data_IF_772816124990
#
_entry.id   IF_772816124990
#
_cell.length_a   1.000
_cell.length_b   1.000
_cell.length_c   1.000
_cell.angle_alpha   90.00
_cell.angle_beta   90.00
_cell.angle_gamma   90.00
#
_symmetry.space_group_name_H-M   'P 1'
#
loop_
_entity.id
_entity.type
_entity.pdbx_description
1 polymer ?
#
# COMPACT_ATOMS: atom_id res chain seq x y z
N UNK A 1 -4.12 -7.31 -5.62
CA UNK A 1 -4.88 -8.39 -5.76
C UNK A 1 -4.79 -9.55 -4.67
N UNK A 2 -3.40 -9.86 -4.84
CA UNK A 2 -2.30 -10.71 -4.69
C UNK A 2 -2.47 -10.65 -2.88
N UNK A 3 -2.21 -9.44 -2.24
CA UNK A 3 -2.37 -9.29 -1.13
C UNK A 3 -3.28 -9.91 -0.02
N UNK A 4 -4.50 -9.69 -0.07
CA UNK A 4 -5.84 -10.20 -0.15
C UNK A 4 -6.15 -11.66 0.14
N UNK A 5 -5.72 -11.99 -1.37
CA UNK A 5 -5.60 -13.68 -1.02
C UNK A 5 -4.31 -14.50 0.02
N UNK A 6 -3.04 -14.00 -0.06
CA UNK A 6 -2.25 -13.77 1.15
C UNK A 6 -2.78 -13.86 2.28
N UNK A 7 -3.60 -12.70 3.05
CA UNK A 7 -3.98 -12.54 3.90
C UNK A 7 -5.31 -13.56 4.10
N UNK A 8 -6.13 -13.80 3.61
CA UNK A 8 -7.22 -15.24 3.48
C UNK A 8 -6.49 -16.02 4.04
N UNK A 9 -4.96 -16.84 3.33
CA UNK A 9 -4.53 -17.72 3.74
C UNK A 9 -3.50 -17.38 5.20
N UNK A 10 -2.76 -16.53 5.33
CA UNK A 10 -1.66 -16.43 6.47
C UNK A 10 -2.29 -15.25 7.56
N UNK A 11 -3.43 -14.77 7.21
CA UNK A 11 -3.74 -13.93 8.17
C UNK A 11 -3.12 -12.24 8.76
N UNK A 12 -2.78 -11.77 9.69
CA UNK A 12 -2.37 -10.43 9.66
C UNK A 12 -0.51 -10.54 9.78
N UNK A 13 0.04 -11.83 9.38
CA UNK A 13 1.55 -11.81 9.28
C UNK A 13 1.78 -10.84 7.46
N UNK A 14 0.51 -11.09 6.84
CA UNK A 14 0.87 -10.27 5.62
C UNK A 14 1.11 -8.89 6.27
N UNK A 15 0.33 -8.41 6.71
CA UNK A 15 0.67 -6.53 7.04
C UNK A 15 2.43 -6.80 7.73
N UNK A 16 2.90 -7.24 8.12
CA UNK A 16 3.72 -7.63 8.64
C UNK A 16 5.01 -7.77 7.86
N UNK A 17 4.71 -8.68 7.11
CA UNK A 17 5.44 -9.13 5.31
C UNK A 17 5.60 -7.67 4.58
N UNK A 18 4.53 -7.20 4.35
CA UNK A 18 4.52 -5.96 3.15
C UNK A 18 4.45 -4.45 4.55
N UNK A 19 4.82 -4.26 5.38
CA UNK A 19 5.31 -3.25 6.39
C UNK A 19 6.80 -3.30 7.06
N UNK A 20 6.78 -4.12 8.25
CA UNK A 20 7.77 -4.06 9.22
C UNK A 20 9.27 -4.82 8.60
N UNK A 21 8.93 -6.03 7.51
CA UNK A 21 9.64 -6.71 6.70
C UNK A 21 10.59 -6.69 5.45
N UNK A 22 9.81 -4.74 5.06
CA UNK A 22 10.73 -4.33 4.06
C UNK A 22 12.22 -3.83 4.46
N UNK A 23 12.40 -4.18 5.59
CA UNK A 23 13.96 -4.06 5.85
C UNK A 23 14.55 -4.88 5.91
N UNK A 24 15.78 -5.05 5.13
CA UNK A 24 17.00 -6.09 5.26
C UNK A 24 18.04 -5.54 6.41
N UNK A 25 17.65 -6.53 7.30
CA UNK A 25 18.59 -6.18 8.95
C UNK A 25 20.33 -6.60 8.46
N UNK A 26 21.38 -5.87 8.25
CA UNK A 26 22.73 -6.56 8.36
C UNK A 26 23.74 -5.95 9.33
N UNK A 27 24.50 -6.63 10.02
CA UNK A 27 25.06 -6.06 10.88
C UNK A 27 25.39 -4.50 10.38
N UNK A 28 25.43 -3.57 10.97
CA UNK A 28 25.80 -2.29 11.25
C UNK A 28 24.68 -1.74 10.05
N UNK A 29 23.79 -2.25 9.27
CA UNK A 29 23.10 -1.57 8.05
C UNK A 29 21.64 -2.23 8.01
N UNK A 30 20.72 -1.22 8.36
CA UNK A 30 18.92 -1.25 8.38
C UNK A 30 19.18 -0.68 6.51
N UNK A 31 18.80 -1.98 5.41
CA UNK A 31 18.25 -1.84 3.89
C UNK A 31 17.01 -1.39 3.42
N UNK A 32 15.96 -0.39 3.58
CA UNK A 32 14.83 -0.41 3.05
C UNK A 32 14.74 -1.27 1.76
N UNK A 33 13.75 -1.86 1.78
CA UNK A 33 13.09 -3.05 0.51
C UNK A 33 12.06 -2.25 -0.04
N UNK A 34 12.55 -1.46 -1.17
CA UNK A 34 11.20 -0.84 -1.93
C UNK A 34 10.31 -1.71 -2.77
N UNK A 35 9.08 -1.12 -2.55
CA UNK A 35 7.84 -2.22 -2.85
C UNK A 35 7.06 -1.27 -3.55
N UNK A 36 6.49 -1.56 -4.81
CA UNK A 36 5.73 -0.90 -5.26
C UNK A 36 4.19 -1.64 -5.48
N UNK A 37 2.93 -0.89 -5.15
CA UNK A 37 1.83 -1.64 -5.08
C UNK A 37 1.46 -1.57 -6.25
N UNK A 38 0.64 -2.75 -7.39
CA UNK A 38 0.38 -2.33 -8.34
C UNK A 38 -1.30 -2.63 -8.04
N UNK A 39 -1.86 -1.64 -9.10
CA UNK A 39 -3.17 -1.67 -9.26
C UNK A 39 -3.79 -1.41 -7.99
N UNK A 40 -3.36 -0.40 -7.29
CA UNK A 40 -4.11 -0.35 -5.59
C UNK A 40 -5.98 0.27 -6.03
N UNK A 41 -6.66 -0.46 -5.14
CA UNK A 41 -8.11 -0.70 -5.45
C UNK A 41 -8.73 -1.67 -5.87
N UNK A 42 -7.76 -2.51 -6.70
CA UNK A 42 -8.39 -3.21 -7.71
C UNK A 42 -8.77 -4.63 -6.46
N UNK A 43 -8.37 -4.81 -5.33
CA UNK A 43 -8.62 -6.41 -4.50
C UNK A 43 -9.41 -5.78 -3.99
N UNK A 44 -10.49 -6.90 -3.49
CA UNK A 44 -11.92 -6.93 -2.67
C UNK A 44 -11.37 -7.00 -1.17
N UNK A 45 -12.67 -6.74 -0.46
CA UNK A 45 -12.30 -6.51 1.27
C UNK A 45 -12.93 -7.95 1.29
N UNK A 46 -11.65 -9.04 1.38
CA UNK A 46 -12.29 -10.39 2.09
C UNK A 46 -12.27 -10.19 3.88
N UNK A 47 -13.44 -10.88 4.27
CA UNK A 47 -13.81 -11.21 5.58
C UNK A 47 -12.70 -12.12 6.05
N UNK A 48 -11.94 -11.52 7.38
CA UNK A 48 -11.04 -12.63 8.19
C UNK A 48 -11.58 -13.34 9.39
N UNK A 49 -12.34 -14.20 9.70
CA UNK A 49 -13.08 -14.97 11.11
C UNK A 49 -13.76 -13.91 11.10
N UNK A 50 -14.55 -13.17 10.45
CA UNK A 50 -16.24 -12.43 10.32
C UNK A 50 -15.64 -10.66 10.66
N UNK A 51 -14.22 -10.78 10.78
CA UNK A 51 -14.36 -9.38 10.48
C UNK A 51 -13.89 -8.38 9.51
N UNK A 52 -14.24 -7.16 9.20
CA UNK A 52 -14.02 -6.46 7.74
C UNK A 52 -12.54 -5.96 8.33
N UNK A 53 -11.38 -6.50 7.80
CA UNK A 53 -9.80 -5.89 7.65
C UNK A 53 -9.55 -5.55 6.26
N UNK A 54 -9.62 -4.83 6.02
CA UNK A 54 -8.91 -4.18 4.82
C UNK A 54 -7.20 -4.13 4.76
N UNK A 55 -6.86 -5.01 4.48
CA UNK A 55 -5.39 -5.66 4.61
C UNK A 55 -3.95 -4.57 4.14
N UNK A 56 -5.16 -3.91 3.55
CA UNK A 56 -3.84 -3.16 2.24
C UNK A 56 -3.85 -1.39 3.28
N UNK A 57 -4.89 -1.66 3.81
CA UNK A 57 -5.21 -0.52 4.38
C UNK A 57 -4.32 -0.51 5.37
N UNK A 58 -4.11 -1.38 6.08
CA UNK A 58 -3.49 -1.28 7.62
C UNK A 58 -2.04 -1.40 7.25
N UNK A 59 -1.32 -2.61 5.81
CA UNK A 59 0.18 -2.04 5.38
C UNK A 59 0.10 -0.34 4.99
N UNK A 60 -0.63 0.55 4.17
CA UNK A 60 -0.15 1.51 3.74
C UNK A 60 -0.26 2.47 5.00
N UNK A 61 -0.91 2.17 6.10
CA UNK A 61 -0.35 3.24 7.15
C UNK A 61 0.58 2.65 7.94
N UNK A 62 1.07 1.07 8.04
CA UNK A 62 2.12 0.79 9.11
C UNK A 62 3.52 1.48 8.32
N UNK A 63 3.55 1.56 6.55
CA UNK A 63 4.22 1.63 5.89
C UNK A 63 4.16 3.25 6.07
N UNK A 64 3.25 4.35 6.17
CA UNK A 64 3.45 5.67 6.56
C UNK A 64 4.34 5.79 8.01
N UNK A 65 4.06 5.11 8.86
CA UNK A 65 4.96 5.15 10.43
C UNK A 65 6.39 4.86 9.97
N UNK A 66 6.56 3.96 8.96
CA UNK A 66 8.18 3.59 8.55
C UNK A 66 8.33 4.35 8.03
N UNK A 67 7.60 5.29 7.12
CA UNK A 67 8.39 6.43 6.44
C UNK A 67 8.67 7.36 7.12
N UNK A 68 7.81 8.14 7.99
CA UNK A 68 8.26 9.37 8.89
C UNK A 68 9.33 8.59 9.83
N UNK A 69 9.22 6.91 10.72
CA UNK A 69 10.36 6.97 11.41
C UNK A 69 11.98 6.52 10.49
N UNK A 70 11.84 5.67 9.34
CA UNK A 70 12.96 5.33 8.40
C UNK A 70 13.64 6.30 7.33
N UNK A 71 12.22 6.90 6.52
CA UNK A 71 12.33 7.41 5.16
C UNK A 71 12.45 5.93 4.24
N UNK A 72 10.83 5.72 4.65
CA UNK A 72 11.03 3.96 3.85
C UNK A 72 9.94 4.63 2.39
N UNK A 73 10.60 4.11 1.38
CA UNK A 73 9.94 4.77 -0.03
C UNK A 73 8.69 3.43 -0.12
N UNK A 74 7.47 4.04 -0.40
CA UNK A 74 6.83 3.43 -1.46
C UNK A 74 6.38 3.65 -2.56
N UNK A 75 6.11 2.71 -3.64
CA UNK A 75 5.96 3.01 -4.66
C UNK A 75 4.07 2.43 -5.16
N UNK A 76 3.45 2.93 -5.63
CA UNK A 76 1.76 2.95 -5.69
C UNK A 76 1.38 2.88 -7.70
N UNK A 77 0.55 2.15 -8.38
CA UNK A 77 -0.50 2.55 -9.46
C UNK A 77 -1.60 2.60 -9.00
N UNK A 78 -3.09 3.44 -9.37
CA UNK A 78 -4.23 3.14 -9.50
C UNK A 78 -5.02 4.17 -10.53
N UNK A 79 -5.90 3.69 -10.48
CA UNK A 79 -6.80 4.09 -11.30
C UNK A 79 -7.73 5.11 -10.82
N UNK A 80 -7.51 5.02 -9.59
CA UNK A 80 -8.57 5.17 -8.38
C UNK A 80 -8.18 7.36 -8.34
N UNK A 81 -8.99 7.72 -8.32
CA UNK A 81 -8.93 9.41 -7.58
C UNK A 81 -8.84 9.41 -6.24
N UNK A 82 -8.17 10.91 -5.47
CA UNK A 82 -8.37 10.97 -4.46
C UNK A 82 -9.71 10.64 -3.43
N UNK A 83 -10.50 10.76 -4.15
CA UNK A 83 -11.95 10.64 -3.34
C UNK A 83 -12.36 9.80 -3.39
N UNK A 84 -12.60 8.21 -4.59
CA UNK A 84 -12.48 7.09 -4.40
C UNK A 84 -11.75 6.52 -3.36
N UNK A 85 -10.18 6.20 -3.18
CA UNK A 85 -9.70 5.91 -2.65
C UNK A 85 -9.79 6.36 -1.16
N UNK A 86 -10.38 7.96 -0.76
CA UNK A 86 -10.92 8.08 0.83
C UNK A 86 -12.05 7.33 0.65
N UNK A 87 -12.95 6.77 -0.20
CA UNK A 87 -14.07 6.03 -0.22
C UNK A 87 -14.29 4.74 0.17
N UNK A 88 -12.65 4.42 -0.18
CA UNK A 88 -12.34 2.59 -0.27
C UNK A 88 -11.81 2.11 0.95
N UNK A 89 -10.59 3.30 1.19
CA UNK A 89 -9.68 2.88 2.34
C UNK A 89 -9.75 4.20 3.36
N UNK A 90 -10.86 4.97 3.31
CA UNK A 90 -11.22 5.76 4.32
C UNK A 90 -10.30 7.12 4.31
N UNK A 91 -10.53 8.09 5.13
CA UNK A 91 -9.79 9.58 4.84
C UNK A 91 -8.42 9.63 6.12
N UNK A 92 -8.64 8.73 6.44
CA UNK A 92 -7.00 8.57 7.00
C UNK A 92 -6.03 8.15 6.42
N UNK A 93 -6.52 6.62 5.76
CA UNK A 93 -5.25 6.66 4.55
C UNK A 93 -5.12 7.65 3.74
N UNK A 94 -6.35 8.18 3.20
CA UNK A 94 -6.38 9.12 1.87
C UNK A 94 -5.46 10.51 2.26
N UNK A 95 -5.06 10.79 3.52
CA UNK A 95 -4.45 12.18 4.46
C UNK A 95 -3.20 11.43 4.52
N UNK A 96 -2.60 10.25 4.75
CA UNK A 96 -1.30 9.66 5.19
C UNK A 96 -0.62 9.58 3.06
N UNK A 97 -1.34 9.00 2.46
CA UNK A 97 -0.92 9.32 0.90
C UNK A 97 -0.66 10.34 0.40
N UNK A 98 -1.33 11.44 0.95
CA UNK A 98 -0.82 12.73 0.43
C UNK A 98 -0.01 13.20 0.99
N UNK A 99 0.54 13.54 2.17
CA UNK A 99 1.82 13.41 3.20
C UNK A 99 2.95 12.65 2.51
N UNK A 100 3.02 11.82 2.23
CA UNK A 100 4.13 10.91 2.20
C UNK A 100 4.26 10.48 0.48
N UNK A 101 3.38 10.91 -0.21
CA UNK A 101 3.46 10.67 -1.75
C UNK A 101 3.62 11.73 -3.01
N UNK A 102 4.08 11.55 -3.88
CA UNK A 102 4.33 12.62 -4.86
C UNK A 102 3.73 11.99 -6.35
N UNK A 103 2.33 12.43 -6.37
CA UNK A 103 1.18 12.19 -7.14
C UNK A 103 1.63 12.58 -8.50
N UNK A 104 1.74 11.51 -9.68
CA UNK A 104 1.54 12.00 -10.83
C UNK A 104 0.59 11.22 -11.49
N UNK A 105 -0.32 12.10 -12.33
CA UNK A 105 -1.32 12.10 -13.52
C UNK A 105 -1.46 11.93 -14.25
N UNK A 106 -2.13 11.11 -15.31
CA UNK A 106 -1.90 10.93 -16.72
C UNK A 106 -2.91 11.68 -16.91
N UNK A 107 -3.18 12.76 -18.10
CA UNK A 107 -4.44 12.70 -19.25
C UNK A 107 -5.04 11.55 -19.54
N UNK A 108 -6.74 11.56 -19.48
CA UNK A 108 -7.14 10.52 -19.96
C UNK A 108 -6.82 10.29 -21.69
N UNK A 109 -6.44 11.11 -22.48
CA UNK A 109 -5.66 11.03 -23.92
C UNK A 109 -4.75 10.80 -23.94
N UNK A 110 -3.76 10.62 -22.72
CA UNK A 110 -2.75 9.79 -22.39
C UNK A 110 -1.82 8.86 -24.00
N UNK A 111 -1.49 8.86 -24.74
CA UNK A 111 -0.87 7.49 -25.31
C UNK A 111 -0.52 6.51 -24.58
N UNK A 112 -0.99 5.25 -24.80
CA UNK A 112 -0.68 4.17 -24.16
C UNK A 112 1.31 3.55 -24.80
N UNK A 113 1.70 3.90 -23.24
CA UNK A 113 3.02 3.61 -22.97
C UNK A 113 3.58 2.40 -23.33
N UNK A 114 2.53 1.44 -23.53
CA UNK A 114 3.21 -0.06 -23.84
C UNK A 114 3.73 -0.46 -25.34
N UNK A 115 3.38 0.47 -25.83
CA UNK A 115 3.55 0.38 -27.41
C UNK A 115 4.50 1.42 -27.68
#
# INVERSE_FOLDING_TARGET
RDISFEFHKDGYDVIHRYSKKSFEIKPGAKIPKTICFDDLGAEENLKHFGNECNALSEILLSRYDLFISDGLITHMTTNLNASEIEKQYGARVRSRLREMMNVVSFPDNAADKRK
#
